data_IF_449840636450
#
_entry.id   IF_449840636450
#
_cell.length_a   1.000
_cell.length_b   1.000
_cell.length_c   1.000
_cell.angle_alpha   90.00
_cell.angle_beta   90.00
_cell.angle_gamma   90.00
#
_symmetry.space_group_name_H-M   'P 1'
#
loop_
_entity.id
_entity.type
_entity.pdbx_description
1 polymer ?
#
# COMPACT_ATOMS: atom_id res chain seq x y z
N UNK A 1 34.58 -13.41 21.50
CA UNK A 1 33.50 -12.14 21.39
C UNK A 1 33.67 -11.74 19.94
N UNK A 2 32.50 -12.87 19.41
CA UNK A 2 32.15 -12.51 18.25
C UNK A 2 30.39 -12.32 18.26
N UNK A 3 30.49 -11.06 17.72
CA UNK A 3 28.53 -11.16 17.46
C UNK A 3 28.31 -11.43 16.22
N UNK A 4 27.75 -12.76 16.27
CA UNK A 4 27.14 -13.71 15.48
C UNK A 4 25.38 -13.05 15.80
N UNK A 5 24.99 -11.87 15.18
CA UNK A 5 23.74 -11.46 15.40
C UNK A 5 23.30 -12.46 14.07
N UNK A 6 22.55 -13.78 14.42
CA UNK A 6 21.83 -14.60 13.78
C UNK A 6 20.86 -13.37 13.16
N UNK A 7 20.34 -13.81 12.28
CA UNK A 7 19.43 -13.70 11.31
C UNK A 7 18.35 -13.87 12.26
N UNK A 8 17.09 -12.65 12.11
CA UNK A 8 16.18 -12.51 12.97
C UNK A 8 15.00 -13.17 11.92
N UNK A 9 14.46 -14.35 12.31
CA UNK A 9 13.37 -14.81 12.56
C UNK A 9 12.60 -14.29 11.92
N UNK A 10 11.86 -14.42 10.10
CA UNK A 10 10.82 -14.59 9.97
C UNK A 10 9.85 -13.26 10.60
N UNK A 11 10.18 -12.20 10.40
CA UNK A 11 9.00 -11.08 9.97
C UNK A 11 8.94 -10.61 8.95
N UNK A 12 7.68 -10.65 8.63
CA UNK A 12 7.44 -10.72 7.23
C UNK A 12 8.09 -9.19 6.57
N UNK A 13 8.68 -8.56 5.78
CA UNK A 13 9.03 -7.43 5.39
C UNK A 13 7.24 -7.15 4.74
N UNK A 14 6.84 -5.05 5.17
CA UNK A 14 5.90 -4.85 4.60
C UNK A 14 5.98 -4.52 3.19
N UNK A 15 5.16 -5.41 2.57
CA UNK A 15 5.11 -5.47 1.47
C UNK A 15 3.90 -4.61 0.46
N UNK A 16 4.23 -3.71 -0.64
CA UNK A 16 3.32 -2.90 -1.64
C UNK A 16 2.18 -4.32 -1.90
N UNK A 17 1.06 -3.84 -1.64
CA UNK A 17 0.07 -4.60 -1.97
C UNK A 17 -0.77 -4.30 -3.51
N UNK A 18 -1.14 -3.11 -3.34
CA UNK A 18 -2.03 -1.81 -4.08
C UNK A 18 -1.27 -0.36 -4.12
N UNK A 19 -0.77 0.14 -5.30
CA UNK A 19 -0.26 1.69 -5.44
C UNK A 19 -1.49 2.22 -6.04
N UNK A 20 -2.23 3.42 -5.44
CA UNK A 20 -3.44 4.37 -6.65
C UNK A 20 -2.58 5.49 -6.02
N UNK A 21 -2.19 6.24 -7.88
CA UNK A 21 -1.67 7.74 -7.81
C UNK A 21 -2.78 8.44 -7.84
N UNK A 22 -2.65 9.46 -7.27
CA UNK A 22 -3.71 10.76 -6.92
C UNK A 22 -3.09 11.41 -7.74
N UNK A 23 -3.81 12.71 -8.04
CA UNK A 23 -3.05 14.48 -8.57
C UNK A 23 -2.58 14.84 -6.90
N UNK A 24 -1.19 15.43 -6.73
CA UNK A 24 -1.07 15.42 -4.74
C UNK A 24 -0.40 14.85 -4.25
N UNK A 25 -0.37 13.20 -4.64
CA UNK A 25 0.30 12.05 -3.88
C UNK A 25 -0.11 10.33 -4.17
N UNK A 26 -0.22 9.31 -3.39
CA UNK A 26 -0.42 8.54 -3.74
C UNK A 26 -0.79 8.00 -2.23
N UNK A 27 -2.04 6.68 -2.65
CA UNK A 27 -2.37 6.03 -1.67
C UNK A 27 -1.78 4.56 -1.51
N UNK A 28 -1.19 3.67 -0.98
CA UNK A 28 -0.56 2.68 -1.15
C UNK A 28 -1.03 1.71 0.03
N UNK A 29 -1.54 0.60 -0.04
CA UNK A 29 -2.43 -0.25 0.63
C UNK A 29 -0.63 -1.42 0.47
N UNK A 30 -0.33 -1.23 2.26
CA UNK A 30 0.77 -2.26 2.58
C UNK A 30 0.21 -3.46 2.67
N UNK A 31 0.92 -4.85 2.93
CA UNK A 31 0.75 -5.65 3.58
C UNK A 31 2.07 -6.78 4.11
N UNK A 32 1.81 -7.56 4.99
CA UNK A 32 2.79 -8.15 5.64
C UNK A 32 2.28 -9.32 5.76
N UNK A 33 3.20 -10.52 4.95
CA UNK A 33 2.90 -11.99 5.10
C UNK A 33 2.96 -12.57 6.87
N UNK A 34 2.32 -12.76 7.55
CA UNK A 34 2.32 -13.60 8.73
C UNK A 34 3.28 -14.67 8.72
N UNK A 35 3.62 -15.56 9.88
CA UNK A 35 4.08 -16.90 9.80
C UNK A 35 2.72 -17.91 9.56
N UNK A 36 2.22 -17.74 9.98
CA UNK A 36 0.79 -18.50 9.62
C UNK A 36 0.46 -18.41 8.12
N UNK A 37 0.73 -17.61 7.43
CA UNK A 37 0.28 -17.34 6.01
C UNK A 37 -0.61 -16.71 6.11
N UNK A 38 -0.96 -15.99 6.43
CA UNK A 38 -2.03 -14.76 6.78
C UNK A 38 -1.85 -13.54 6.31
N UNK A 39 -2.32 -12.81 5.69
CA UNK A 39 -2.11 -11.37 5.36
C UNK A 39 -2.10 -10.44 6.61
N UNK A 40 -1.54 -9.68 7.09
CA UNK A 40 -1.85 -8.16 8.01
C UNK A 40 -1.79 -6.96 6.57
N UNK A 41 -2.35 -6.14 6.69
CA UNK A 41 -3.00 -4.61 6.07
C UNK A 41 -2.95 -3.46 6.72
N UNK A 42 -2.15 -2.37 5.98
CA UNK A 42 -2.45 -0.98 6.12
C UNK A 42 -1.93 -0.51 5.57
N UNK A 43 -3.14 0.52 5.44
CA UNK A 43 -2.97 1.94 4.86
C UNK A 43 -1.91 3.11 4.61
N UNK A 44 -0.86 3.15 3.93
CA UNK A 44 -0.04 4.68 4.03
C UNK A 44 -0.39 5.41 3.04
N UNK A 45 -0.55 6.68 3.07
CA UNK A 45 -0.81 7.57 2.16
C UNK A 45 0.38 8.68 2.62
N UNK A 46 0.97 9.33 1.11
CA UNK A 46 1.84 10.11 0.96
C UNK A 46 1.34 11.42 0.10
N UNK A 47 1.13 12.23 0.87
CA UNK A 47 1.23 13.76 0.23
C UNK A 47 2.17 14.56 -0.68
N UNK A 48 3.51 14.25 -0.18
CA UNK A 48 4.57 15.04 -0.55
C UNK A 48 4.15 15.44 -1.34
N UNK A 49 3.86 15.36 -2.81
CA UNK A 49 3.38 16.13 -4.04
C UNK A 49 3.08 17.62 -3.58
N UNK A 50 2.83 18.52 -2.51
CA UNK A 50 2.56 19.56 -1.95
C UNK A 50 3.82 19.99 -2.02
N UNK A 51 4.93 20.26 -1.81
CA UNK A 51 6.24 20.57 -1.38
C UNK A 51 7.30 20.68 -2.27
N UNK A 52 8.31 21.72 -2.48
CA UNK A 52 9.27 21.61 -3.57
C UNK A 52 10.44 20.88 -2.76
N UNK A 53 11.77 20.20 -3.16
CA UNK A 53 12.87 19.04 -2.78
C UNK A 53 13.58 19.95 -1.30
N UNK A 54 13.75 21.69 -1.58
CA UNK A 54 14.59 21.95 -0.39
C UNK A 54 14.66 20.99 1.25
N UNK A 55 13.37 20.82 1.52
CA UNK A 55 13.16 19.75 2.76
C UNK A 55 12.59 18.69 2.66
N UNK A 56 12.79 18.02 1.74
CA UNK A 56 12.07 16.55 1.81
C UNK A 56 12.35 15.36 2.89
N UNK A 57 13.50 15.19 3.41
CA UNK A 57 13.08 13.90 4.17
C UNK A 57 12.41 14.15 5.69
N UNK A 58 12.30 15.02 6.09
CA UNK A 58 12.14 15.46 7.37
C UNK A 58 10.26 16.05 7.17
N UNK A 59 10.51 16.12 5.97
CA UNK A 59 8.65 16.85 6.07
C UNK A 59 7.97 15.57 4.95
N UNK A 60 8.23 14.59 4.24
CA UNK A 60 8.07 13.63 3.93
C UNK A 60 7.86 12.16 5.07
N UNK A 61 8.39 12.43 5.76
CA UNK A 61 7.96 11.19 6.92
C UNK A 61 6.91 12.03 7.67
N UNK A 62 6.76 13.46 7.73
CA UNK A 62 5.16 13.80 8.88
C UNK A 62 3.81 13.90 8.20
N UNK A 63 4.18 13.64 6.62
CA UNK A 63 3.06 13.52 5.83
C UNK A 63 2.91 11.90 5.30
N UNK A 64 3.71 11.12 5.91
CA UNK A 64 3.25 9.67 5.89
C UNK A 64 2.46 9.44 6.90
N UNK A 65 0.78 9.28 6.64
CA UNK A 65 0.02 8.87 7.38
C UNK A 65 -0.37 7.30 7.51
N UNK A 66 -0.35 6.64 8.46
CA UNK A 66 -0.55 4.97 8.35
C UNK A 66 -1.76 4.67 9.30
N UNK A 67 -2.40 4.15 8.70
CA UNK A 67 -3.74 3.33 9.54
C UNK A 67 -3.63 2.80 10.32
N UNK A 68 -4.28 2.13 11.24
CA UNK A 68 -4.95 0.88 12.09
C UNK A 68 -4.26 -0.50 10.93
N UNK A 69 -3.21 -1.35 11.88
CA UNK A 69 -3.47 -2.56 11.06
C UNK A 69 -4.77 -3.29 10.85
N UNK A 70 -4.83 -4.50 9.83
CA UNK A 70 -6.30 -5.09 9.76
C UNK A 70 -6.10 -5.94 9.52
N UNK A 71 -6.77 -6.79 9.92
CA UNK A 71 -6.72 -8.79 9.17
C UNK A 71 -7.24 -9.26 7.78
N UNK A 72 -7.41 -8.13 7.45
CA UNK A 72 -8.70 -8.83 6.19
C UNK A 72 -8.55 -7.85 4.91
N UNK A 73 -8.51 -8.50 3.65
CA UNK A 73 -8.71 -7.92 2.46
C UNK A 73 -10.05 -6.84 2.37
N UNK A 74 -10.69 -7.46 3.22
CA UNK A 74 -12.41 -6.54 2.61
C UNK A 74 -11.90 -4.94 3.87
N UNK A 75 -11.83 -5.55 5.20
CA UNK A 75 -11.11 -4.33 5.95
C UNK A 75 -10.18 -3.06 4.98
N UNK A 76 -9.06 -4.10 4.65
CA UNK A 76 -8.03 -3.77 3.98
C UNK A 76 -8.34 -2.63 2.50
N UNK A 77 -9.34 -3.10 1.51
CA UNK A 77 -10.10 -2.06 0.45
C UNK A 77 -11.07 -1.09 1.13
N UNK A 78 -11.49 -0.73 2.41
CA UNK A 78 -12.37 -0.22 2.77
C UNK A 78 -11.39 1.01 3.49
N UNK A 79 -10.14 0.69 3.85
CA UNK A 79 -9.48 1.88 3.81
C UNK A 79 -9.24 2.81 2.92
N UNK A 80 -9.17 2.30 2.03
CA UNK A 80 -8.45 3.38 0.36
C UNK A 80 -9.98 4.28 -0.07
N UNK A 81 -10.93 3.88 0.50
CA UNK A 81 -11.72 4.78 0.54
C UNK A 81 -13.35 4.06 -0.75
N UNK A 82 -13.93 4.86 -0.78
CA UNK A 82 -15.21 4.66 -1.89
C UNK A 82 -14.18 4.63 -3.32
N UNK A 83 -15.31 3.69 -3.89
CA UNK A 83 -14.76 3.90 -5.40
C UNK A 83 -13.40 3.51 -6.23
N UNK A 84 -12.31 2.92 -4.79
CA UNK A 84 -11.11 2.67 -5.47
C UNK A 84 -11.09 2.12 -6.34
N UNK A 85 -11.95 0.70 -6.42
CA UNK A 85 -12.10 -0.10 -7.77
C UNK A 85 -11.96 0.74 -8.76
N UNK A 86 -12.24 1.61 -9.03
CA UNK A 86 -12.49 2.46 -10.37
C UNK A 86 -11.30 3.09 -10.79
N UNK A 87 -10.45 3.34 -9.49
CA UNK A 87 -9.07 4.12 -10.00
C UNK A 87 -8.46 2.67 -10.82
N UNK A 88 -6.89 3.26 -11.50
CA UNK A 88 -6.05 2.70 -12.23
C UNK A 88 -5.39 2.13 -10.93
N UNK A 89 -4.62 0.77 -10.66
CA UNK A 89 -3.54 1.37 -9.90
C UNK A 89 -2.52 1.03 -10.83
N UNK A 90 -1.74 1.88 -10.16
CA UNK A 90 0.05 2.06 -10.50
C UNK A 90 1.04 0.97 -10.45
N UNK A 91 0.18 -0.16 -9.39
CA UNK A 91 0.96 -0.95 -9.27
C UNK A 91 0.06 -2.28 -8.09
N UNK A 92 -0.06 -3.80 -8.77
CA UNK A 92 -0.42 -4.69 -7.60
C UNK A 92 0.21 -5.60 -7.25
N UNK A 93 -0.10 -6.33 -6.16
CA UNK A 93 1.07 -6.90 -6.01
C UNK A 93 0.64 -8.46 -6.35
N UNK A 94 1.60 -9.22 -7.45
CA UNK A 94 1.43 -10.67 -7.78
C UNK A 94 0.10 -11.65 -7.30
N UNK A 95 0.51 -12.08 -6.12
CA UNK A 95 -0.33 -12.37 -5.13
C UNK A 95 -2.31 -11.78 -4.65
N UNK A 96 -2.22 -10.75 -5.25
CA UNK A 96 -3.07 -10.13 -5.38
C UNK A 96 -3.79 -9.67 -7.03
N UNK A 97 -3.50 -9.74 -7.75
CA UNK A 97 -4.35 -9.07 -9.11
C UNK A 97 -5.00 -9.95 -9.16
N UNK A 98 -5.64 -11.58 -8.82
CA UNK A 98 -7.14 -11.83 -8.70
C UNK A 98 -8.44 -10.69 -8.11
N UNK A 99 -8.25 -10.38 -7.33
CA UNK A 99 -8.61 -9.84 -5.99
C UNK A 99 -9.10 -8.40 -6.69
N UNK A 100 -8.26 -7.75 -7.41
CA UNK A 100 -7.80 -6.58 -7.93
C UNK A 100 -8.78 -6.70 -8.90
N UNK A 101 -10.20 -5.39 -9.53
CA UNK A 101 -10.92 -5.36 -10.73
C UNK A 101 -9.93 -4.62 -11.75
N UNK A 102 -9.78 -5.53 -12.66
CA UNK A 102 -9.03 -4.96 -13.71
C UNK A 102 -9.64 -4.20 -14.79
N UNK A 103 -9.40 -3.04 -14.53
CA UNK A 103 -10.23 -1.61 -15.35
C UNK A 103 -10.28 -2.22 -16.97
N UNK A 104 -11.52 -3.07 -17.06
CA UNK A 104 -12.22 -3.13 -18.41
C UNK A 104 -12.47 -2.14 -18.72
N UNK A 105 -11.55 -0.63 -19.54
CA UNK A 105 -12.23 -0.08 -20.15
C UNK A 105 -14.18 0.22 -20.88
N UNK A 106 -14.62 0.85 -19.75
CA UNK A 106 -16.29 0.67 -20.75
C UNK A 106 -16.06 1.00 -21.76
N UNK A 107 -16.39 0.01 -22.77
CA UNK A 107 -16.37 0.75 -24.20
C UNK A 107 -17.62 1.62 -24.28
N UNK A 108 -16.78 3.09 -24.65
CA UNK A 108 -18.08 4.06 -25.17
C UNK A 108 -19.36 3.41 -25.35
N UNK A 109 -20.08 3.98 -24.85
CA UNK A 109 -21.77 3.36 -25.84
C UNK A 109 -21.58 4.20 -26.88
N UNK A 110 -22.04 3.94 -27.94
CA UNK A 110 -22.51 4.67 -28.73
C UNK A 110 -23.86 4.84 -28.83
#
# INVERSE_FOLDING_TARGET
>A
MGIETGDNHLKGTWEEILVLRFEGGRVTLMGQKQPDGQWVFLKETNESAFFDEEDEDNLNALLQTKSSVVHSWEEATKLLGKDWERKRPAYVHPEFEELVPKQSLRRPRR
#
